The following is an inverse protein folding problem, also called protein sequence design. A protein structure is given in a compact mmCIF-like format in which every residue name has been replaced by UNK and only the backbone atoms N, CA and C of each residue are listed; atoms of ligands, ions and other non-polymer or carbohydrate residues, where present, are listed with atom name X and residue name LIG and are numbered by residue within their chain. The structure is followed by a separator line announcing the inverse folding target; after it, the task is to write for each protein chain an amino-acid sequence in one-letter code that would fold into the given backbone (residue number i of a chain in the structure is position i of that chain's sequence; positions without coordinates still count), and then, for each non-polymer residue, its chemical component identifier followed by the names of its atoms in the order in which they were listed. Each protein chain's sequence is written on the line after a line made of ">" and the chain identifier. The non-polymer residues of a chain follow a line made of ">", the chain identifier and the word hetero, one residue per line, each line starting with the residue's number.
data_IF_635696646000
#
_entry.id   IF_635696646000
#
_cell.length_a   1.000
_cell.length_b   1.000
_cell.length_c   1.000
_cell.angle_alpha   90.00
_cell.angle_beta   90.00
_cell.angle_gamma   90.00
#
_symmetry.space_group_name_H-M   'P 1'
#
loop_
_entity.id
_entity.type
_entity.pdbx_description
1 polymer ?
#
# COMPACT_ATOMS: atom_id res chain seq x y z
N UNK A 1 0.67 19.61 5.36
CA UNK A 1 0.94 18.04 5.51
C UNK A 1 3.02 17.95 5.69
N UNK A 2 3.28 18.78 6.96
CA UNK A 2 4.58 18.61 6.99
C UNK A 2 5.42 17.96 7.80
N UNK A 3 4.54 16.94 8.40
CA UNK A 3 5.30 16.01 9.12
C UNK A 3 5.52 14.22 9.08
N UNK A 4 5.18 14.37 7.78
CA UNK A 4 5.62 12.42 7.34
C UNK A 4 3.91 12.01 7.98
N UNK A 5 3.59 11.96 8.52
CA UNK A 5 2.57 10.81 9.31
C UNK A 5 2.10 10.07 8.47
N UNK A 6 1.62 10.54 7.39
CA UNK A 6 0.59 9.44 6.32
C UNK A 6 1.40 9.96 5.31
N UNK A 7 0.84 8.94 3.86
CA UNK A 7 0.52 9.23 2.85
C UNK A 7 -0.93 10.03 2.32
N UNK A 8 -0.06 11.05 1.36
CA UNK A 8 -1.63 11.62 0.78
C UNK A 8 -2.57 11.10 0.22
N UNK A 9 -2.66 10.12 0.04
CA UNK A 9 -3.78 9.26 -0.64
C UNK A 9 -4.46 8.82 0.82
N UNK A 10 -4.32 9.09 2.03
CA UNK A 10 -4.93 8.79 2.88
C UNK A 10 -6.02 10.13 3.35
N UNK A 11 -6.21 10.84 2.72
CA UNK A 11 -6.29 12.37 3.20
C UNK A 11 -7.99 11.83 2.92
N UNK A 12 -8.54 10.90 2.09
CA UNK A 12 -10.01 10.99 1.32
C UNK A 12 -10.38 10.13 2.86
N UNK A 13 -9.82 8.97 3.33
CA UNK A 13 -10.13 7.88 4.53
C UNK A 13 -10.32 8.51 5.41
N UNK A 14 -9.12 9.31 5.95
CA UNK A 14 -9.03 9.92 7.14
C UNK A 14 -10.37 11.34 7.28
N UNK A 15 -10.75 11.47 6.09
CA UNK A 15 -12.13 12.51 6.27
C UNK A 15 -13.30 12.10 6.23
N UNK A 16 -12.94 10.51 5.62
CA UNK A 16 -14.37 9.50 5.99
C UNK A 16 -14.62 9.30 7.20
N UNK A 17 -13.50 8.78 7.81
CA UNK A 17 -13.19 8.27 9.06
C UNK A 17 -13.75 9.50 10.13
N UNK A 18 -13.25 10.50 10.29
CA UNK A 18 -13.98 11.89 11.49
C UNK A 18 -15.23 12.14 10.78
N UNK A 19 -15.55 11.66 9.73
CA UNK A 19 -17.50 11.80 9.48
C UNK A 19 -18.19 11.24 10.15
N UNK A 20 -18.18 10.39 10.32
CA UNK A 20 -18.73 9.31 11.04
C UNK A 20 -18.82 9.32 12.69
N UNK A 21 -17.77 10.49 13.26
CA UNK A 21 -17.84 10.30 14.63
C UNK A 21 -17.06 11.74 14.58
N UNK A 22 -18.27 12.69 14.91
CA UNK A 22 -17.44 14.51 15.00
C UNK A 22 -16.38 14.67 16.33
N UNK A 23 -17.21 13.91 17.58
CA UNK A 23 -16.39 14.16 18.45
C UNK A 23 -14.19 13.02 18.69
N UNK A 24 -14.72 12.28 17.33
CA UNK A 24 -13.60 11.51 17.51
C UNK A 24 -11.66 12.45 17.34
N UNK A 25 -10.56 12.33 17.92
CA UNK A 25 -10.00 13.15 17.98
C UNK A 25 -9.21 12.49 16.66
N UNK A 26 -8.74 13.74 15.72
CA UNK A 26 -7.51 13.71 14.42
C UNK A 26 -6.79 12.78 14.58
N UNK A 27 -5.85 13.25 15.83
CA UNK A 27 -4.75 12.45 16.09
C UNK A 27 -4.84 11.10 16.31
N UNK A 28 -5.82 10.46 16.51
CA UNK A 28 -6.31 8.92 16.90
C UNK A 28 -6.73 8.15 15.39
N UNK A 29 -6.96 9.02 14.52
CA UNK A 29 -7.13 8.74 13.07
C UNK A 29 -6.10 8.45 12.27
N UNK A 30 -4.89 9.46 12.82
CA UNK A 30 -4.08 9.94 11.82
C UNK A 30 -2.97 8.65 12.46
N UNK A 31 -3.03 8.23 13.70
CA UNK A 31 -2.42 7.10 14.28
C UNK A 31 -2.25 5.66 13.58
N UNK A 32 -3.87 5.67 12.82
CA UNK A 32 -3.71 4.29 12.44
C UNK A 32 -3.39 4.50 10.95
N UNK A 33 -3.13 5.29 10.60
CA UNK A 33 -2.94 5.79 9.34
C UNK A 33 -0.86 5.64 9.02
N UNK A 34 -0.56 6.23 10.03
CA UNK A 34 0.95 6.33 10.72
C UNK A 34 1.65 4.92 10.68
N UNK A 35 2.80 4.85 10.40
CA UNK A 35 3.58 3.94 10.73
C UNK A 35 3.27 2.53 9.97
N UNK A 36 3.19 2.08 8.89
CA UNK A 36 3.97 0.44 8.67
C UNK A 36 5.16 0.28 8.40
N UNK A 37 5.80 -0.34 8.86
CA UNK A 37 7.33 -0.76 8.67
C UNK A 37 7.72 -0.82 7.21
N UNK A 38 8.46 -0.25 6.44
CA UNK A 38 8.78 -1.05 5.20
C UNK A 38 9.16 -2.35 4.83
N UNK A 39 9.36 -3.10 6.29
CA UNK A 39 10.16 -4.62 5.73
C UNK A 39 8.66 -4.93 5.18
N UNK A 40 7.41 -5.05 6.24
CA UNK A 40 6.17 -5.33 6.64
C UNK A 40 5.26 -5.54 4.82
N UNK A 41 5.43 -4.29 4.70
CA UNK A 41 4.86 -3.88 2.99
C UNK A 41 5.83 -5.19 2.02
N UNK A 42 7.38 -5.01 2.23
CA UNK A 42 7.66 -5.61 1.66
C UNK A 42 7.60 -6.84 1.42
N UNK A 43 6.96 -7.62 3.00
CA UNK A 43 7.05 -9.29 3.02
C UNK A 43 5.53 -9.32 2.30
N UNK A 44 4.48 -8.09 2.56
CA UNK A 44 3.22 -8.66 1.94
C UNK A 44 3.39 -8.55 0.24
N UNK A 45 3.87 -8.16 -0.45
CA UNK A 45 4.39 -7.84 -1.43
C UNK A 45 4.83 -9.18 -2.28
N UNK A 46 6.09 -9.45 -1.30
CA UNK A 46 6.60 -10.50 -1.50
C UNK A 46 5.34 -12.25 -1.63
N UNK A 47 4.62 -12.10 -1.16
CA UNK A 47 3.96 -13.20 -0.65
C UNK A 47 2.61 -13.17 -2.01
N UNK A 48 2.38 -11.95 -1.85
CA UNK A 48 1.40 -11.49 -3.36
C UNK A 48 1.46 -11.98 -4.54
N UNK A 49 2.97 -11.78 -4.89
CA UNK A 49 3.53 -11.86 -5.95
C UNK A 49 4.15 -13.73 -6.25
N UNK A 50 4.47 -14.67 -5.22
CA UNK A 50 4.22 -15.96 -4.88
C UNK A 50 2.80 -16.35 -5.02
N UNK A 51 2.05 -16.13 -4.27
CA UNK A 51 0.42 -16.52 -4.64
C UNK A 51 0.10 -16.27 -6.26
N UNK A 52 0.49 -14.93 -6.65
CA UNK A 52 0.10 -15.46 -8.11
C UNK A 52 0.89 -15.61 -9.25
N UNK A 53 1.84 -16.08 -8.71
CA UNK A 53 2.77 -16.58 -9.14
C UNK A 53 2.65 -16.88 -10.99
N UNK A 54 1.82 -17.64 -10.92
CA UNK A 54 1.10 -18.15 -12.73
C UNK A 54 1.04 -16.79 -13.28
N UNK A 55 -0.09 -16.08 -12.39
CA UNK A 55 -0.50 -14.85 -13.09
C UNK A 55 0.86 -13.59 -13.08
N UNK A 56 1.68 -14.26 -12.96
CA UNK A 56 2.83 -12.86 -12.76
C UNK A 56 3.98 -13.92 -14.37
N UNK A 57 3.92 -14.84 -14.32
CA UNK A 57 4.68 -15.30 -15.20
C UNK A 57 3.77 -15.45 -16.65
N UNK A 58 2.11 -15.44 -16.86
CA UNK A 58 1.79 -14.89 -17.70
C UNK A 58 1.91 -13.54 -18.21
N UNK A 59 1.61 -12.55 -17.45
CA UNK A 59 1.42 -11.24 -17.50
C UNK A 59 2.32 -10.51 -17.37
N UNK A 60 4.06 -10.90 -16.77
CA UNK A 60 5.12 -10.19 -16.92
C UNK A 60 4.91 -9.20 -15.98
N UNK A 61 5.60 -7.63 -16.88
CA UNK A 61 5.42 -6.20 -16.15
C UNK A 61 4.49 -5.84 -16.27
N UNK A 62 3.00 -6.72 -16.86
CA UNK A 62 1.84 -6.40 -16.98
C UNK A 62 0.95 -6.65 -15.55
N UNK A 63 1.61 -7.41 -15.03
CA UNK A 63 1.28 -8.05 -13.75
C UNK A 63 1.26 -6.83 -12.57
N UNK A 64 1.94 -5.66 -12.64
CA UNK A 64 2.19 -4.58 -11.95
C UNK A 64 0.79 -3.63 -11.40
N UNK A 65 -0.53 -3.52 -12.44
CA UNK A 65 -1.42 -2.70 -12.01
C UNK A 65 -2.54 -3.50 -11.27
N UNK A 66 -2.83 -4.92 -11.79
CA UNK A 66 -3.73 -5.65 -11.12
C UNK A 66 -3.26 -6.18 -10.28
N UNK A 67 -2.33 -6.36 -9.12
CA UNK A 67 -1.82 -6.47 -8.53
C UNK A 67 -1.53 -5.45 -7.16
N UNK A 68 -0.94 -4.80 -7.54
CA UNK A 68 -1.23 -3.21 -7.24
C UNK A 68 -2.53 -3.08 -6.99
N UNK A 69 -3.45 -3.03 -7.07
CA UNK A 69 -5.00 -3.02 -6.88
C UNK A 69 -5.11 -3.96 -5.40
N UNK A 70 -4.47 -5.03 -5.48
CA UNK A 70 -4.36 -6.43 -3.88
C UNK A 70 -3.88 -5.27 -3.29
N UNK A 71 -2.62 -5.06 -3.54
CA UNK A 71 -1.69 -4.26 -2.32
C UNK A 71 -2.18 -2.82 -1.93
N UNK A 72 -2.62 -2.04 -2.35
CA UNK A 72 -3.76 -1.17 -2.31
C UNK A 72 -4.53 -1.48 -1.20
N UNK A 73 -5.50 -2.32 -1.34
CA UNK A 73 -6.22 -1.92 -0.35
C UNK A 73 -5.55 -2.10 0.98
N UNK A 74 -4.65 -2.68 0.93
CA UNK A 74 -3.89 -3.38 2.64
C UNK A 74 -3.14 -1.90 3.03
N UNK A 75 -3.05 -1.43 2.23
CA UNK A 75 -1.13 0.01 2.28
C UNK A 75 -1.98 1.30 2.27
N UNK A 76 -3.02 1.10 1.51
CA UNK A 76 -3.52 2.83 0.70
C UNK A 76 -3.61 3.64 2.11
N UNK A 77 -2.73 4.60 1.72
CA UNK A 77 -2.96 5.75 2.90
C UNK A 77 -1.43 5.78 3.84
N UNK A 78 -1.02 4.33 4.10
CA UNK A 78 -0.28 3.92 4.86
C UNK A 78 1.28 4.67 4.30
N UNK A 79 1.18 3.95 3.38
CA UNK A 79 2.58 4.16 2.54
C UNK A 79 2.00 4.70 0.83
N UNK A 80 2.90 5.29 0.77
CA UNK A 80 3.42 6.22 -0.93
C UNK A 80 3.01 5.51 -1.90
N UNK A 81 2.00 5.50 -2.58
CA UNK A 81 1.63 4.53 -3.66
C UNK A 81 2.66 4.07 -4.61
N UNK A 82 4.06 5.22 -4.77
CA UNK A 82 4.64 5.66 -5.68
C UNK A 82 6.20 3.74 -4.94
N UNK A 83 6.19 3.96 -3.84
CA UNK A 83 7.36 3.40 -2.75
C UNK A 83 6.39 2.08 -3.07
N UNK A 84 5.39 2.27 -2.65
CA UNK A 84 4.50 0.38 -2.94
C UNK A 84 4.88 -0.28 -4.66
N UNK A 85 4.82 0.37 -5.63
CA UNK A 85 5.05 0.45 -7.45
C UNK A 85 5.58 -0.35 -7.31
N UNK A 86 6.76 0.75 -6.42
CA UNK A 86 8.58 0.73 -6.61
C UNK A 86 9.37 -1.08 -6.31
N UNK A 87 8.55 -0.92 -5.13
CA UNK A 87 8.80 -2.43 -4.46
C UNK A 87 7.85 -3.53 -5.11
N UNK A 88 7.05 -3.32 -5.63
CA UNK A 88 6.09 -4.48 -6.54
C UNK A 88 6.77 -4.80 -7.24
N UNK A 89 7.33 -3.81 -8.76
CA UNK A 89 8.28 -4.00 -9.83
C UNK A 89 9.42 -4.65 -9.59
N UNK A 90 10.19 -4.72 -8.31
CA UNK A 90 11.40 -4.82 -7.96
C UNK A 90 11.16 -6.59 -7.76
N UNK A 91 10.03 -6.82 -6.95
CA UNK A 91 9.53 -8.31 -6.72
C UNK A 91 9.01 -9.26 -8.14
N UNK A 92 8.28 -8.60 -8.85
CA UNK A 92 7.86 -8.96 -10.18
C UNK A 92 9.14 -9.59 -11.44
N UNK A 93 10.17 -8.49 -10.99
CA UNK A 93 11.48 -8.74 -12.13
C UNK A 93 12.16 -9.61 -11.49
N UNK A 94 12.51 -9.35 -10.11
CA UNK A 94 12.88 -10.85 -9.53
C UNK A 94 12.32 -12.36 -9.67
N UNK A 95 11.10 -12.33 -9.43
CA UNK A 95 10.48 -13.26 -9.82
C UNK A 95 10.56 -14.18 -10.72
N UNK A 96 10.54 -13.24 -11.97
CA UNK A 96 10.75 -13.76 -13.72
C UNK A 96 11.91 -14.15 -13.88
N UNK A 97 12.88 -14.00 -12.93
CA UNK A 97 14.36 -13.97 -13.59
C UNK A 97 15.28 -12.58 -13.89
#
# INVERSE_FOLDING_TARGET
>A
LKEGRFAKEAIPDILLELSKDPDKKVESVIERFGKVEIEEVRDFIRKVVRERGDFVRERGASALSPLMGIIMKEFRGKVDGKVISEMLREEIESYLG
#
